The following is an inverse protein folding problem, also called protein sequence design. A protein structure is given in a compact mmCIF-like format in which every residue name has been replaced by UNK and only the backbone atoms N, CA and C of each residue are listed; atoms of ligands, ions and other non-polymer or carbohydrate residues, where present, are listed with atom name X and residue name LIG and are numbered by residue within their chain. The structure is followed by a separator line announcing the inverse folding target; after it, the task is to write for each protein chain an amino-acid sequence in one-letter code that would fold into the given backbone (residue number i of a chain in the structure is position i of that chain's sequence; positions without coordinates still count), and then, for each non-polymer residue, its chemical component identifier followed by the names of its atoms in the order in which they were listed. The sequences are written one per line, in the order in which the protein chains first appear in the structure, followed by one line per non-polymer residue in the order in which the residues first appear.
data_IF_826411518866
#
_entry.id   IF_826411518866
#
_cell.length_a   1.000
_cell.length_b   1.000
_cell.length_c   1.000
_cell.angle_alpha   90.00
_cell.angle_beta   90.00
_cell.angle_gamma   90.00
#
_symmetry.space_group_name_H-M   'P 1'
#
loop_
_entity.id
_entity.type
_entity.pdbx_description
1 polymer ?
#
# COMPACT_ATOMS: atom_id res chain seq x y z
N UNK A 1 10.14 -21.16 -2.59
CA UNK A 1 8.98 -20.78 -3.75
C UNK A 1 10.22 -21.07 -4.98
N UNK A 2 9.59 -21.71 -5.94
CA UNK A 2 10.66 -21.65 -7.10
C UNK A 2 9.73 -20.94 -8.57
N UNK A 3 10.22 -20.25 -9.55
CA UNK A 3 9.88 -19.52 -10.08
C UNK A 3 10.04 -19.80 -11.56
N UNK A 4 9.42 -20.02 -12.53
CA UNK A 4 10.24 -20.39 -13.75
C UNK A 4 10.52 -18.80 -14.51
N UNK A 5 9.82 -17.69 -14.15
CA UNK A 5 10.16 -16.49 -14.63
C UNK A 5 11.86 -16.25 -14.32
N UNK A 6 12.16 -16.26 -12.99
CA UNK A 6 13.07 -16.20 -12.24
C UNK A 6 14.06 -17.26 -12.81
N UNK A 7 14.15 -18.37 -13.01
CA UNK A 7 15.46 -19.36 -13.21
C UNK A 7 15.43 -19.29 -14.95
N UNK A 8 14.24 -18.48 -15.77
CA UNK A 8 14.13 -18.26 -17.49
C UNK A 8 15.47 -17.01 -17.60
N UNK A 9 15.41 -16.09 -16.08
CA UNK A 9 16.08 -14.42 -16.56
C UNK A 9 14.84 -13.97 -16.51
N UNK A 10 13.68 -13.74 -17.02
CA UNK A 10 12.59 -13.26 -17.24
C UNK A 10 12.58 -12.25 -16.23
N UNK A 11 12.67 -12.11 -15.08
CA UNK A 11 12.32 -11.32 -13.92
C UNK A 11 12.96 -11.55 -12.75
N UNK A 12 13.77 -10.18 -12.21
CA UNK A 12 14.52 -10.54 -11.13
C UNK A 12 13.62 -9.79 -9.79
N UNK A 13 12.44 -9.95 -10.01
CA UNK A 13 12.10 -8.90 -8.81
C UNK A 13 12.23 -9.51 -7.45
N UNK A 14 12.27 -11.03 -7.10
CA UNK A 14 12.45 -11.69 -6.36
C UNK A 14 14.01 -11.74 -5.61
N UNK A 15 14.73 -10.88 -5.45
CA UNK A 15 15.91 -10.68 -4.74
C UNK A 15 17.08 -11.73 -4.36
N UNK A 16 15.84 -12.64 -3.03
CA UNK A 16 16.02 -13.56 -2.67
C UNK A 16 16.14 -15.00 -3.28
N UNK A 17 15.81 -14.72 -4.28
CA UNK A 17 14.51 -16.09 -4.69
C UNK A 17 15.97 -17.45 -4.89
N UNK A 18 16.17 -18.82 -4.07
CA UNK A 18 16.99 -19.78 -4.15
C UNK A 18 17.87 -19.57 -2.68
N UNK A 19 17.25 -18.46 -1.48
CA UNK A 19 17.29 -18.34 -0.16
C UNK A 19 16.72 -18.92 0.47
N UNK A 20 16.60 -19.96 1.61
CA UNK A 20 15.70 -20.79 2.12
C UNK A 20 14.67 -19.93 3.14
N UNK A 21 13.63 -19.74 2.87
CA UNK A 21 12.66 -18.29 3.61
C UNK A 21 13.24 -18.78 5.45
N UNK A 22 13.37 -19.42 5.57
CA UNK A 22 13.48 -19.58 6.98
C UNK A 22 14.86 -18.66 7.44
N UNK A 23 15.82 -18.71 6.43
CA UNK A 23 17.23 -18.06 6.17
C UNK A 23 16.78 -16.87 6.14
N UNK A 24 15.69 -16.40 4.95
CA UNK A 24 15.31 -14.79 4.39
C UNK A 24 14.89 -14.33 5.99
N UNK A 25 13.97 -15.01 6.71
CA UNK A 25 12.96 -14.52 8.05
C UNK A 25 14.56 -14.08 8.80
N UNK A 26 15.13 -15.28 9.62
CA UNK A 26 16.32 -14.62 10.09
C UNK A 26 17.04 -13.48 9.74
N UNK A 27 17.21 -13.66 8.19
CA UNK A 27 18.36 -12.71 8.67
C UNK A 27 17.74 -11.02 8.32
N UNK A 28 16.52 -11.25 8.15
CA UNK A 28 15.85 -9.51 8.28
C UNK A 28 15.67 -9.45 10.06
N UNK A 29 15.10 -10.40 10.39
CA UNK A 29 15.26 -10.15 12.07
C UNK A 29 16.72 -9.59 12.44
N UNK A 30 17.63 -9.87 12.33
CA UNK A 30 18.77 -9.82 12.59
C UNK A 30 19.23 -8.49 12.32
N UNK A 31 19.41 -8.08 10.78
CA UNK A 31 19.26 -6.38 10.29
C UNK A 31 18.41 -5.50 11.18
N UNK A 32 16.80 -6.09 11.34
CA UNK A 32 16.47 -4.65 12.15
C UNK A 32 16.90 -4.80 14.15
N UNK A 33 17.36 -5.80 13.91
CA UNK A 33 17.71 -5.89 15.47
C UNK A 33 18.96 -5.06 15.42
N UNK A 34 20.10 -5.08 14.88
CA UNK A 34 21.01 -4.33 14.86
C UNK A 34 20.89 -2.85 14.64
N UNK A 35 19.83 -3.18 13.91
CA UNK A 35 19.65 -0.75 13.77
C UNK A 35 19.23 -0.33 14.81
N UNK A 36 18.32 -1.17 15.59
CA UNK A 36 17.49 -0.73 16.58
C UNK A 36 17.69 -1.35 18.39
N UNK A 37 18.96 -1.88 18.57
CA UNK A 37 19.32 -2.56 19.40
C UNK A 37 19.91 -1.80 20.46
N UNK A 38 20.16 -0.24 20.10
CA UNK A 38 20.41 0.61 21.21
C UNK A 38 18.94 1.46 21.27
N UNK A 39 18.35 0.70 21.36
CA UNK A 39 16.91 1.48 21.35
C UNK A 39 15.80 0.78 22.17
N UNK A 40 16.24 -0.47 21.77
CA UNK A 40 14.79 -1.85 22.16
C UNK A 40 15.71 -2.58 23.38
N UNK A 41 15.21 -3.11 24.50
CA UNK A 41 15.60 -3.78 25.33
C UNK A 41 15.38 -5.43 24.84
N UNK A 42 16.04 -6.14 25.27
CA UNK A 42 16.54 -7.40 24.81
C UNK A 42 15.18 -8.75 24.82
N UNK A 43 14.69 -8.19 25.37
CA UNK A 43 13.32 -8.69 26.07
C UNK A 43 12.13 -8.28 25.72
N UNK A 44 12.37 -6.94 24.95
CA UNK A 44 11.05 -6.77 24.24
C UNK A 44 11.19 -7.35 22.64
N UNK A 45 11.83 -8.17 22.53
CA UNK A 45 11.80 -8.65 20.94
C UNK A 45 11.01 -9.85 20.90
N UNK A 46 9.90 -9.54 19.88
CA UNK A 46 9.43 -10.89 19.96
C UNK A 46 9.50 -11.40 18.38
N UNK A 47 9.30 -13.37 18.10
CA UNK A 47 9.34 -13.64 16.86
C UNK A 47 8.88 -12.83 15.75
N UNK A 48 9.61 -13.18 14.86
CA UNK A 48 9.69 -12.16 13.67
C UNK A 48 7.84 -12.93 12.77
N UNK A 49 6.95 -12.53 12.40
CA UNK A 49 5.69 -13.01 11.77
C UNK A 49 6.26 -13.42 10.46
N UNK A 50 5.76 -14.87 10.06
CA UNK A 50 6.42 -15.14 8.78
C UNK A 50 5.05 -15.29 8.22
N UNK A 51 4.99 -15.11 6.77
CA UNK A 51 4.45 -14.73 5.80
C UNK A 51 4.11 -16.19 4.47
N UNK A 52 2.99 -16.83 4.24
CA UNK A 52 3.55 -17.39 2.82
C UNK A 52 4.40 -16.87 1.71
N UNK A 53 4.93 -18.17 1.37
CA UNK A 53 6.11 -18.36 0.28
C UNK A 53 5.76 -17.28 -1.31
N UNK A 54 4.41 -18.08 -1.37
CA UNK A 54 3.39 -17.53 -2.71
C UNK A 54 1.88 -17.46 -2.39
N UNK A 55 1.32 -16.81 -3.53
CA UNK A 55 -0.25 -16.22 -3.38
C UNK A 55 -0.82 -15.47 -2.24
N UNK A 56 0.58 -14.37 -1.72
CA UNK A 56 0.16 -13.39 -0.77
C UNK A 56 -0.27 -12.15 -1.31
N UNK A 57 -0.01 -11.95 -2.30
CA UNK A 57 0.09 -10.40 -2.91
C UNK A 57 -1.14 -10.32 -3.68
N UNK A 58 -2.34 -9.23 -3.12
CA UNK A 58 -3.22 -8.60 -3.52
C UNK A 58 -2.97 -7.84 -4.43
N UNK A 59 -1.87 -6.82 -4.87
CA UNK A 59 -2.15 -5.95 -5.58
C UNK A 59 -0.85 -6.35 -6.66
N UNK A 60 -1.34 -6.10 -7.94
CA UNK A 60 -0.44 -5.80 -9.15
C UNK A 60 -0.03 -4.38 -10.10
N UNK A 61 1.06 -4.63 -10.76
CA UNK A 61 1.00 -3.39 -11.12
C UNK A 61 2.02 -3.79 -12.54
N UNK A 62 1.31 -3.89 -13.58
CA UNK A 62 1.72 -5.20 -14.38
C UNK A 62 1.81 -3.91 -15.72
N UNK A 63 2.87 -3.66 -16.26
CA UNK A 63 3.43 -2.67 -17.55
C UNK A 63 2.69 -3.48 -18.94
N UNK A 64 2.26 -2.75 -19.66
CA UNK A 64 1.78 -3.52 -20.36
C UNK A 64 2.93 -3.08 -22.36
N UNK A 65 2.42 -4.51 -22.64
CA UNK A 65 4.09 -4.55 -23.96
C UNK A 65 2.89 -5.34 -24.76
N UNK A 66 4.02 -5.30 -26.08
CA UNK A 66 3.24 -6.38 -27.07
C UNK A 66 2.30 -5.23 -28.01
N UNK A 67 1.94 -6.02 -28.73
CA UNK A 67 0.37 -5.19 -29.42
C UNK A 67 -1.02 -5.23 -28.43
N UNK A 68 -2.06 -4.28 -29.37
CA UNK A 68 -3.18 -4.45 -28.79
C UNK A 68 -3.98 -6.12 -29.07
N UNK A 69 -3.52 -6.44 -30.22
CA UNK A 69 -3.98 -8.01 -30.75
C UNK A 69 -3.10 -9.18 -29.74
N UNK A 70 -1.87 -8.77 -29.01
CA UNK A 70 -1.24 -9.57 -28.56
C UNK A 70 -0.66 -8.79 -27.50
N UNK A 71 -1.50 -8.51 -25.94
CA UNK A 71 -0.97 -8.18 -24.98
C UNK A 71 -0.35 -8.69 -24.56
N UNK A 72 0.99 -8.27 -23.87
CA UNK A 72 2.20 -8.52 -22.51
C UNK A 72 1.53 -7.53 -21.08
N UNK A 73 1.11 -8.37 -19.78
CA UNK A 73 0.99 -7.56 -18.77
C UNK A 73 1.85 -8.09 -18.03
N UNK A 74 2.91 -7.57 -17.55
CA UNK A 74 4.39 -7.74 -16.47
C UNK A 74 5.02 -6.96 -16.27
N UNK A 75 6.58 -7.14 -16.75
CA UNK A 75 7.59 -6.14 -16.48
C UNK A 75 8.15 -5.87 -17.89
N UNK A 76 8.80 -4.48 -17.77
CA UNK A 76 9.96 -4.31 -18.86
C UNK A 76 11.24 -5.38 -18.64
N UNK A 77 11.97 -5.71 -19.70
CA UNK A 77 12.76 -6.46 -19.88
C UNK A 77 14.19 -5.77 -18.81
N UNK A 78 14.18 -6.76 -17.65
CA UNK A 78 15.14 -6.17 -16.82
C UNK A 78 16.42 -6.16 -17.55
N UNK A 79 16.83 -6.98 -18.35
CA UNK A 79 18.11 -6.80 -18.90
C UNK A 79 18.62 -6.25 -19.52
N UNK A 80 17.61 -4.92 -19.87
CA UNK A 80 18.23 -3.67 -20.69
C UNK A 80 18.14 -2.33 -19.74
N UNK A 81 19.23 -1.54 -20.12
CA UNK A 81 18.82 0.22 -19.80
C UNK A 81 18.19 0.89 -19.97
N UNK A 82 17.67 1.28 -18.23
CA UNK A 82 16.29 1.98 -18.39
C UNK A 82 16.16 3.17 -20.03
N UNK A 83 17.41 4.18 -19.74
CA UNK A 83 17.49 5.13 -21.15
C UNK A 83 17.47 4.61 -22.30
N UNK A 84 17.76 3.25 -22.66
CA UNK A 84 17.86 2.67 -24.09
C UNK A 84 16.75 1.26 -24.17
N UNK A 85 15.91 1.07 -23.55
CA UNK A 85 14.82 0.35 -23.36
C UNK A 85 13.89 0.67 -24.60
N UNK A 86 14.11 -0.85 -25.33
CA UNK A 86 13.46 -0.93 -27.00
C UNK A 86 12.28 -1.23 -26.68
N UNK A 87 11.15 -1.13 -25.34
CA UNK A 87 9.81 -1.72 -24.91
C UNK A 87 9.39 -3.09 -24.90
N UNK A 88 10.62 -3.83 -25.04
CA UNK A 88 10.61 -5.56 -24.63
C UNK A 88 10.11 -5.63 -23.59
N UNK A 89 9.40 -6.36 -23.22
CA UNK A 89 8.43 -6.86 -22.16
C UNK A 89 8.22 -8.23 -21.71
N UNK A 90 7.95 -8.65 -20.68
CA UNK A 90 7.70 -10.53 -20.20
C UNK A 90 6.51 -10.24 -19.70
N UNK A 91 5.60 -10.98 -20.47
CA UNK A 91 4.05 -11.29 -19.37
C UNK A 91 4.55 -11.70 -18.28
N UNK A 92 3.87 -12.25 -16.84
CA UNK A 92 3.77 -12.34 -15.75
C UNK A 92 2.31 -12.32 -14.97
N UNK A 93 1.25 -12.90 -16.04
CA UNK A 93 0.08 -13.08 -15.43
C UNK A 93 -0.03 -13.51 -14.88
N UNK A 94 0.82 -15.19 -14.91
CA UNK A 94 0.85 -16.48 -13.95
C UNK A 94 2.16 -16.45 -13.19
N UNK A 95 2.50 -14.84 -12.61
CA UNK A 95 3.31 -15.22 -11.18
C UNK A 95 2.59 -15.53 -10.23
N UNK A 96 3.55 -16.49 -9.54
CA UNK A 96 3.13 -17.40 -8.23
C UNK A 96 2.74 -16.59 -6.88
N UNK A 97 3.29 -14.92 -6.90
CA UNK A 97 2.93 -14.11 -6.17
C UNK A 97 1.71 -13.77 -5.50
N UNK A 98 0.70 -13.67 -6.45
CA UNK A 98 -0.55 -13.35 -6.42
C UNK A 98 -1.72 -14.08 -5.93
N UNK A 99 -2.23 -13.65 -5.43
CA UNK A 99 -3.27 -13.97 -4.69
C UNK A 99 -4.28 -14.83 -5.73
N UNK A 100 -5.22 -16.27 -5.47
CA UNK A 100 -5.54 -16.85 -6.11
C UNK A 100 -7.05 -16.00 -6.93
N UNK A 101 -7.38 -16.36 -8.26
CA UNK A 101 -8.08 -15.80 -8.66
C UNK A 101 -7.87 -14.61 -9.68
N UNK A 102 -6.59 -13.94 -9.31
CA UNK A 102 -5.85 -12.52 -9.81
C UNK A 102 -5.33 -13.10 -11.53
N UNK A 103 -4.78 -14.02 -11.59
CA UNK A 103 -4.08 -15.13 -13.02
C UNK A 103 -5.12 -14.75 -14.01
N UNK A 104 -6.38 -15.40 -13.33
CA UNK A 104 -7.76 -15.06 -14.15
C UNK A 104 -8.30 -14.21 -14.79
N UNK A 105 -8.12 -12.87 -13.25
CA UNK A 105 -8.63 -11.63 -13.75
C UNK A 105 -7.85 -10.60 -14.18
N UNK A 106 -6.51 -11.12 -14.43
CA UNK A 106 -5.32 -10.51 -15.81
C UNK A 106 -5.95 -11.42 -17.31
N UNK A 107 -5.91 -12.37 -17.34
CA UNK A 107 -6.04 -12.95 -18.66
C UNK A 107 -7.70 -12.02 -19.38
N UNK A 108 -8.78 -11.57 -18.60
CA UNK A 108 -9.62 -11.06 -18.50
C UNK A 108 -9.58 -9.65 -19.12
N UNK A 109 -8.57 -8.93 -18.23
CA UNK A 109 -8.47 -7.78 -18.43
C UNK A 109 -7.41 -7.94 -19.86
N UNK A 110 -6.45 -8.54 -19.95
CA UNK A 110 -5.64 -8.60 -21.47
C UNK A 110 -6.69 -8.56 -22.73
N UNK A 111 -8.05 -9.68 -22.53
CA UNK A 111 -8.61 -9.72 -23.59
C UNK A 111 -9.73 -7.87 -23.42
N UNK A 112 -9.68 -7.21 -22.62
CA UNK A 112 -10.08 -6.11 -23.16
C UNK A 112 -9.50 -5.03 -23.67
N UNK A 113 -8.43 -5.03 -23.74
CA UNK A 113 -7.26 -3.99 -24.34
C UNK A 113 -7.62 -4.27 -25.80
N UNK A 114 -7.52 -4.98 -26.97
CA UNK A 114 -8.45 -4.79 -27.97
C UNK A 114 -9.47 -4.41 -28.16
N UNK A 115 -10.40 -4.64 -27.17
CA UNK A 115 -11.55 -4.32 -27.94
C UNK A 115 -12.01 -2.90 -27.49
N UNK A 116 -10.75 -2.18 -26.54
CA UNK A 116 -11.14 -0.89 -26.08
C UNK A 116 -10.09 -0.15 -27.58
N UNK A 117 -9.28 -0.82 -28.01
CA UNK A 117 -8.21 -0.21 -29.00
C UNK A 117 -6.83 0.45 -28.42
N UNK A 118 -6.88 -0.30 -27.48
CA UNK A 118 -5.44 0.39 -26.27
C UNK A 118 -4.30 -0.59 -26.80
N UNK A 119 -3.20 0.16 -27.82
CA UNK A 119 -2.26 -0.04 -27.59
C UNK A 119 -1.40 0.20 -26.86
N UNK A 120 -0.17 -0.59 -26.43
CA UNK A 120 0.26 -0.49 -25.48
C UNK A 120 1.59 0.41 -25.77
N UNK A 121 1.80 1.24 -24.88
CA UNK A 121 3.23 2.19 -24.76
C UNK A 121 4.07 2.05 -25.31
N UNK A 122 4.81 2.19 -26.05
CA UNK A 122 6.45 1.98 -26.70
C UNK A 122 7.18 2.86 -26.05
N UNK A 123 7.88 2.65 -25.34
CA UNK A 123 8.72 3.60 -24.17
C UNK A 123 9.77 4.19 -25.36
N UNK A 124 10.18 3.43 -26.05
CA UNK A 124 11.26 3.83 -27.14
C UNK A 124 10.63 4.85 -28.43
N UNK A 125 9.57 4.61 -28.59
CA UNK A 125 8.83 5.61 -29.68
C UNK A 125 8.45 6.32 -29.06
N UNK A 126 7.34 6.70 -27.94
CA UNK A 126 7.28 7.11 -27.23
C UNK A 126 5.42 6.95 -27.42
N UNK A 127 4.62 6.36 -28.06
CA UNK A 127 3.19 6.05 -29.04
C UNK A 127 3.19 4.81 -28.13
N UNK A 128 1.31 5.06 -28.40
CA UNK A 128 0.74 4.20 -27.81
C UNK A 128 0.23 4.39 -26.71
N UNK A 129 -1.23 3.85 -25.80
CA UNK A 129 -2.17 4.87 -24.83
C UNK A 129 -1.76 4.03 -23.39
N UNK A 130 -1.28 2.53 -23.70
CA UNK A 130 -1.62 1.95 -22.51
C UNK A 130 -0.26 1.83 -21.66
N UNK A 131 -0.39 2.32 -20.37
CA UNK A 131 1.15 2.13 -19.85
C UNK A 131 1.68 1.11 -19.42
N UNK A 132 0.20 0.75 -18.36
CA UNK A 132 0.33 -0.10 -17.15
C UNK A 132 -1.35 -0.75 -17.40
N UNK A 133 -1.28 -1.75 -16.39
CA UNK A 133 -2.48 -1.94 -15.17
C UNK A 133 -2.52 -2.19 -14.45
N UNK A 134 -3.08 -1.26 -13.06
CA UNK A 134 -2.92 -1.88 -11.52
C UNK A 134 -3.95 -2.57 -11.26
N UNK A 135 -4.18 -3.51 -10.14
CA UNK A 135 -5.02 -4.35 -10.33
C UNK A 135 -4.72 -4.74 -8.82
N UNK A 136 -6.06 -4.20 -7.50
CA UNK A 136 -5.90 -4.51 -6.48
C UNK A 136 -7.15 -5.70 -6.25
N UNK A 137 -6.81 -7.10 -5.47
CA UNK A 137 -7.57 -7.93 -4.83
C UNK A 137 -8.34 -7.74 -3.49
N UNK A 138 -9.61 -7.47 -3.00
CA UNK A 138 -10.02 -7.39 -1.62
C UNK A 138 -9.93 -8.95 -1.38
N UNK A 139 -9.80 -8.70 0.74
CA UNK A 139 -10.25 -10.26 1.35
C UNK A 139 -11.76 -10.59 0.78
N UNK A 140 -12.71 -9.78 0.41
CA UNK A 140 -14.14 -9.97 -0.07
C UNK A 140 -14.19 -10.62 -1.63
N UNK A 141 -13.01 -10.68 -2.17
CA UNK A 141 -12.54 -10.78 -3.41
C UNK A 141 -13.32 -10.16 -4.75
N UNK A 142 -13.14 -8.54 -4.20
CA UNK A 142 -13.45 -7.65 -5.18
C UNK A 142 -12.35 -6.93 -6.16
N UNK A 143 -12.44 -7.11 -7.04
CA UNK A 143 -11.42 -6.06 -7.94
C UNK A 143 -11.12 -4.77 -7.97
N UNK A 144 -10.79 -4.08 -7.81
CA UNK A 144 -10.16 -2.58 -8.40
C UNK A 144 -8.97 -2.84 -9.67
N UNK A 145 -9.43 -2.11 -10.62
CA UNK A 145 -8.97 -2.36 -11.86
C UNK A 145 -8.54 -0.98 -12.74
N UNK A 146 -7.51 -0.60 -12.58
CA UNK A 146 -6.90 0.92 -13.31
C UNK A 146 -5.98 0.76 -14.59
N UNK A 147 -6.72 1.71 -15.45
CA UNK A 147 -5.80 1.21 -16.59
C UNK A 147 -4.90 2.66 -16.52
N UNK A 148 -3.86 2.31 -16.90
CA UNK A 148 -3.03 3.59 -16.54
C UNK A 148 -2.37 4.18 -18.30
N UNK A 149 -3.17 4.88 -19.14
CA UNK A 149 -3.54 5.49 -20.38
C UNK A 149 -2.29 6.89 -20.10
N UNK A 150 -1.49 7.28 -21.38
CA UNK A 150 -1.03 8.26 -22.02
C UNK A 150 -1.61 9.81 -21.62
N UNK A 151 -3.02 9.28 -22.42
CA UNK A 151 -4.00 10.16 -22.31
C UNK A 151 -5.44 9.76 -22.52
N UNK A 152 -6.00 11.14 -22.71
CA UNK A 152 -7.82 10.44 -22.57
C UNK A 152 -7.98 10.17 -24.21
N UNK A 153 -7.51 10.26 -25.03
CA UNK A 153 -7.75 9.64 -26.16
C UNK A 153 -8.84 8.52 -26.66
N UNK A 154 -8.63 7.34 -25.75
CA UNK A 154 -9.07 5.88 -25.54
C UNK A 154 -10.47 5.85 -24.26
N UNK A 155 -10.40 6.86 -23.83
CA UNK A 155 -11.31 7.11 -22.48
C UNK A 155 -12.76 6.37 -22.86
N UNK A 156 -13.30 6.66 -24.29
CA UNK A 156 -14.01 6.40 -24.41
C UNK A 156 -14.98 5.11 -25.06
N UNK A 157 -13.66 4.97 -25.73
CA UNK A 157 -13.44 2.71 -26.18
C UNK A 157 -13.49 1.98 -25.03
N UNK A 158 -12.61 2.83 -23.82
CA UNK A 158 -12.48 1.84 -22.61
C UNK A 158 -13.89 2.22 -21.51
N UNK A 159 -14.37 2.96 -22.25
CA UNK A 159 -15.85 3.34 -20.93
C UNK A 159 -16.69 2.04 -22.01
N UNK A 160 -17.03 2.16 -23.05
CA UNK A 160 -17.29 0.89 -23.74
C UNK A 160 -17.12 -0.10 -23.94
N UNK A 161 -16.30 -0.91 -23.31
CA UNK A 161 -15.65 -2.10 -23.10
C UNK A 161 -15.78 -2.29 -21.68
N UNK A 162 -16.15 -1.35 -20.81
CA UNK A 162 -15.81 -1.81 -19.11
C UNK A 162 -16.82 -2.46 -18.78
N UNK A 163 -18.28 -2.44 -19.47
CA UNK A 163 -19.14 -3.55 -19.43
C UNK A 163 -19.30 -5.51 -19.71
N UNK A 164 -18.84 -4.83 -20.82
CA UNK A 164 -18.15 -7.28 -20.95
C UNK A 164 -17.12 -6.98 -19.92
N UNK A 165 -15.78 -6.36 -19.50
CA UNK A 165 -14.84 -6.88 -18.50
C UNK A 165 -15.53 -6.72 -16.84
N UNK A 166 -16.14 -6.34 -16.68
CA UNK A 166 -16.99 -6.69 -15.21
C UNK A 166 -17.85 -7.78 -15.23
N UNK A 167 -18.68 -8.44 -16.27
CA UNK A 167 -19.57 -9.59 -16.51
C UNK A 167 -18.54 -10.45 -16.69
N UNK A 168 -16.95 -10.51 -17.45
CA UNK A 168 -16.29 -11.57 -17.58
C UNK A 168 -15.53 -11.87 -16.23
N UNK A 169 -15.33 -11.20 -15.10
CA UNK A 169 -14.76 -11.03 -13.99
C UNK A 169 -15.78 -11.23 -13.12
N UNK A 170 -16.99 -10.78 -13.52
CA UNK A 170 -18.00 -11.51 -12.06
C UNK A 170 -17.97 -13.31 -12.74
N UNK A 171 -18.33 -13.39 -13.43
CA UNK A 171 -18.37 -14.87 -14.06
C UNK A 171 -16.94 -15.83 -13.50
N UNK A 172 -15.99 -15.03 -13.06
CA UNK A 172 -14.99 -15.39 -12.60
C UNK A 172 -14.57 -15.42 -11.26
N UNK A 173 -16.05 -15.02 -10.45
CA UNK A 173 -15.96 -14.83 -8.87
C UNK A 173 -14.84 -13.70 -8.41
N UNK A 174 -14.31 -13.27 -9.02
CA UNK A 174 -13.79 -12.03 -8.92
C UNK A 174 -14.32 -10.49 -9.45
N UNK A 175 -15.45 -9.83 -9.27
CA UNK A 175 -16.60 -9.03 -9.58
C UNK A 175 -15.50 -7.69 -9.40
N UNK A 176 -15.15 -6.75 -10.88
CA UNK A 176 -14.67 -5.45 -10.70
C UNK A 176 -15.76 -4.52 -9.93
N UNK A 177 -15.30 -4.23 -8.54
CA UNK A 177 -16.17 -3.52 -7.75
C UNK A 177 -15.73 -1.62 -8.38
N UNK A 178 -14.81 -1.51 -8.02
CA UNK A 178 -14.07 -0.15 -9.12
C UNK A 178 -13.17 -0.56 -10.33
N UNK A 179 -13.21 0.41 -11.34
CA UNK A 179 -13.21 0.42 -12.35
C UNK A 179 -12.48 2.12 -12.92
N UNK A 180 -11.29 2.02 -12.95
CA UNK A 180 -10.88 3.54 -13.26
C UNK A 180 -9.64 3.66 -14.47
N UNK A 181 -9.73 4.71 -14.89
CA UNK A 181 -8.56 5.41 -15.65
C UNK A 181 -7.87 6.55 -14.99
N UNK A 182 -6.61 5.79 -15.49
CA UNK A 182 -5.31 7.28 -14.52
C UNK A 182 -4.63 7.29 -15.63
N UNK A 183 -4.71 8.97 -15.65
CA UNK A 183 -3.90 9.42 -17.09
C UNK A 183 -2.61 9.91 -16.31
N UNK A 184 -1.55 9.51 -17.56
CA UNK A 184 -0.32 9.91 -17.12
C UNK A 184 0.75 10.08 -18.66
N UNK A 185 0.42 11.51 -18.61
CA UNK A 185 1.56 11.95 -19.68
C UNK A 185 2.61 11.86 -20.25
N UNK A 186 3.35 12.20 -18.69
CA UNK A 186 4.67 12.35 -18.55
C UNK A 186 5.26 10.90 -19.10
N UNK A 187 6.48 10.92 -19.67
CA UNK A 187 7.63 9.94 -19.64
C UNK A 187 8.31 9.92 -19.24
N UNK A 188 8.00 9.44 -18.19
CA UNK A 188 8.95 9.67 -16.21
C UNK A 188 8.12 7.79 -15.34
N UNK A 189 9.45 7.26 -15.36
CA UNK A 189 9.55 6.05 -14.44
C UNK A 189 8.36 6.05 -13.42
N UNK A 190 7.60 7.13 -13.23
CA UNK A 190 6.66 6.94 -11.92
C UNK A 190 5.71 5.93 -12.72
N UNK A 191 4.71 4.66 -11.62
CA UNK A 191 3.79 4.39 -11.78
C UNK A 191 2.08 4.67 -12.19
N UNK A 192 1.98 6.11 -11.97
CA UNK A 192 0.66 6.43 -12.63
C UNK A 192 1.29 8.25 -12.37
N UNK A 193 0.27 8.74 -13.24
CA UNK A 193 -0.08 10.15 -13.10
C UNK A 193 -1.16 10.27 -11.85
N UNK A 194 -1.50 12.08 -12.15
CA UNK A 194 -1.91 12.87 -10.72
C UNK A 194 -3.51 12.61 -11.11
N UNK A 195 -3.87 12.31 -12.21
CA UNK A 195 -5.69 12.47 -12.71
C UNK A 195 -6.24 11.31 -12.65
N UNK A 196 -7.19 11.09 -12.20
CA UNK A 196 -8.43 9.40 -11.88
C UNK A 196 -9.56 9.78 -12.57
N UNK A 197 -9.68 8.94 -13.60
CA UNK A 197 -11.01 9.10 -14.17
C UNK A 197 -12.01 7.70 -13.56
N UNK A 198 -13.10 8.19 -13.18
CA UNK A 198 -14.00 7.16 -12.85
C UNK A 198 -14.76 6.53 -13.90
N UNK A 199 -14.71 5.12 -14.12
CA UNK A 199 -15.29 4.64 -15.48
C UNK A 199 -16.68 3.43 -14.54
N UNK A 200 -16.32 2.97 -13.77
CA UNK A 200 -17.59 2.10 -13.15
C UNK A 200 -17.57 1.88 -11.92
N UNK A 201 -18.52 1.09 -11.18
CA UNK A 201 -18.32 0.75 -9.89
C UNK A 201 -18.64 1.74 -8.63
N UNK A 202 -17.52 1.30 -7.58
CA UNK A 202 -17.91 2.21 -6.45
C UNK A 202 -16.85 3.29 -6.59
N UNK A 203 -16.81 4.45 -5.50
CA UNK A 203 -15.33 5.19 -5.49
C UNK A 203 -14.19 4.86 -4.78
N UNK A 204 -14.64 3.50 -4.16
CA UNK A 204 -13.31 2.73 -3.02
C UNK A 204 -13.75 1.41 -3.12
N UNK A 205 -12.70 0.73 -3.19
CA UNK A 205 -12.61 -0.78 -2.73
C UNK A 205 -12.77 -0.80 -1.03
N UNK A 206 -13.33 -2.01 -0.92
CA UNK A 206 -13.72 -2.20 0.47
C UNK A 206 -12.75 -3.23 0.98
N UNK A 207 -11.93 -2.92 1.85
CA UNK A 207 -10.77 -3.73 2.05
C UNK A 207 -11.09 -4.42 3.66
N UNK A 208 -11.52 -5.84 4.11
CA UNK A 208 -12.02 -6.11 4.87
C UNK A 208 -11.28 -6.92 5.55
N UNK A 209 -10.74 -6.23 7.23
CA UNK A 209 -9.86 -6.85 7.33
C UNK A 209 -10.05 -7.18 9.33
N UNK A 210 -10.11 -8.10 9.59
CA UNK A 210 -10.26 -8.51 11.05
C UNK A 210 -12.16 -8.12 11.87
N UNK A 211 -12.96 -7.83 10.18
CA UNK A 211 -14.34 -7.36 10.77
C UNK A 211 -13.80 -5.78 10.43
N UNK A 212 -12.97 -4.97 10.26
CA UNK A 212 -13.56 -3.92 10.01
C UNK A 212 -13.40 -3.14 7.94
N UNK A 213 -14.13 -2.99 7.61
CA UNK A 213 -13.98 -2.70 6.52
C UNK A 213 -13.48 -1.61 5.83
N UNK A 214 -12.53 -1.55 5.55
CA UNK A 214 -11.75 0.03 5.15
C UNK A 214 -12.15 0.27 3.55
N UNK A 215 -12.18 1.78 3.35
CA UNK A 215 -12.22 1.90 2.39
C UNK A 215 -11.32 2.75 1.25
N UNK A 216 -10.44 1.62 0.33
CA UNK A 216 -9.28 1.94 -0.63
C UNK A 216 -9.67 2.40 -1.89
N UNK A 217 -9.00 4.33 -1.74
CA UNK A 217 -9.21 4.81 -3.30
C UNK A 217 -8.18 4.27 -4.20
N UNK A 218 -8.49 4.63 -5.33
CA UNK A 218 -7.72 4.20 -6.35
C UNK A 218 -6.15 4.58 -6.24
N UNK A 219 -5.41 5.86 -5.83
CA UNK A 219 -3.78 6.22 -5.63
C UNK A 219 -3.69 5.78 -4.36
N UNK A 220 -4.42 5.34 -3.84
CA UNK A 220 -4.27 5.06 -1.91
C UNK A 220 -3.38 3.85 -1.92
N UNK A 221 -2.63 3.92 -0.99
CA UNK A 221 -1.83 3.09 -0.24
C UNK A 221 -2.28 2.07 0.37
N UNK A 222 -2.06 0.59 0.42
CA UNK A 222 -2.61 -0.39 1.09
C UNK A 222 -1.34 -1.55 1.20
N UNK A 223 -1.37 -2.38 2.49
CA UNK A 223 -0.62 -3.01 2.58
C UNK A 223 -0.91 -4.09 1.69
N UNK A 224 0.32 -5.02 0.74
CA UNK A 224 0.23 -6.02 -0.42
C UNK A 224 -0.10 -7.33 0.09
N UNK A 225 -0.29 -7.47 1.51
CA UNK A 225 0.45 -8.73 1.69
C UNK A 225 -1.29 -8.63 3.08
N UNK A 226 -2.07 -9.13 2.64
CA UNK A 226 -3.91 -9.13 3.37
C UNK A 226 -3.03 -9.94 4.54
N UNK A 227 -3.05 -11.55 5.24
CA UNK A 227 -2.68 -11.64 6.25
C UNK A 227 -1.80 -11.56 6.68
N UNK A 228 -0.63 -10.81 6.68
CA UNK A 228 0.62 -10.59 7.38
C UNK A 228 -0.26 -9.01 7.96
N UNK A 229 -0.97 -8.20 6.84
CA UNK A 229 -1.80 -6.82 7.55
C UNK A 229 -2.86 -7.30 8.86
N UNK A 230 -3.48 -8.01 8.26
CA UNK A 230 -4.46 -8.68 9.45
C UNK A 230 -3.72 -9.12 10.83
N UNK A 231 -2.75 -9.49 10.94
CA UNK A 231 -2.10 -10.18 12.12
C UNK A 231 -0.87 -8.66 12.65
N UNK A 232 -0.67 -7.89 11.70
CA UNK A 232 0.05 -6.50 12.09
C UNK A 232 -0.71 -5.90 13.00
N UNK A 233 -2.27 -5.89 12.56
CA UNK A 233 -3.14 -4.57 13.34
C UNK A 233 -3.47 -5.26 14.39
N UNK A 234 -4.06 -6.37 14.80
CA UNK A 234 -4.39 -7.35 15.52
C UNK A 234 -3.00 -7.33 16.83
N UNK A 235 -1.79 -7.74 16.41
CA UNK A 235 -1.04 -7.91 17.02
C UNK A 235 -0.93 -6.29 17.76
N UNK A 236 -0.85 -5.24 17.18
CA UNK A 236 -1.04 -3.97 17.69
C UNK A 236 -1.46 -3.92 18.80
N UNK A 237 -3.07 -4.01 18.30
CA UNK A 237 -3.94 -3.53 19.57
C UNK A 237 -4.23 -4.63 20.71
N UNK A 238 -3.50 -6.21 20.56
CA UNK A 238 -3.45 -6.74 21.56
C UNK A 238 -2.06 -6.44 22.76
N UNK A 239 -1.10 -5.79 21.96
CA UNK A 239 0.27 -5.38 22.77
C UNK A 239 -0.69 -3.92 23.18
N UNK A 240 -1.18 -3.33 22.91
CA UNK A 240 -1.71 -2.09 23.78
C UNK A 240 -2.81 -2.50 24.72
N UNK A 241 -3.57 -3.70 24.46
CA UNK A 241 -4.78 -3.72 25.77
C UNK A 241 -3.61 -4.76 26.77
N UNK A 242 -2.66 -5.82 26.53
CA UNK A 242 -2.01 -6.37 26.89
C UNK A 242 -1.49 -5.09 28.14
N UNK A 243 -0.76 -4.26 27.80
CA UNK A 243 -0.09 -3.12 28.12
C UNK A 243 -1.24 -2.31 29.20
N UNK A 244 -2.18 -2.09 29.09
CA UNK A 244 -3.06 -1.40 30.13
C UNK A 244 -3.42 -2.37 31.21
N UNK A 245 -3.71 -2.96 30.90
CA UNK A 245 -4.02 -4.70 32.01
C UNK A 245 -2.79 -4.99 33.10
N UNK A 246 -2.03 -5.02 32.36
CA UNK A 246 -0.31 -5.09 33.09
C UNK A 246 -0.37 -3.88 34.41
N UNK A 247 -0.78 -2.67 33.74
CA UNK A 247 -0.41 -1.46 34.32
C UNK A 247 -2.06 -0.49 35.28
N UNK A 248 -2.69 -1.84 35.01
CA UNK A 248 -4.03 -1.28 35.64
C UNK A 248 -4.93 -0.05 35.13
N UNK A 249 -4.32 0.49 34.24
CA UNK A 249 -4.41 1.87 34.00
C UNK A 249 -4.79 1.86 32.60
N UNK A 250 -6.56 2.26 31.63
CA UNK A 250 -6.67 1.87 30.54
C UNK A 250 -5.54 2.74 29.47
N UNK A 251 -5.48 2.89 28.49
CA UNK A 251 -4.92 3.47 27.58
C UNK A 251 -6.22 4.33 26.86
N UNK A 252 -6.19 5.91 27.75
CA UNK A 252 -7.12 6.66 27.23
C UNK A 252 -6.98 7.52 25.73
N UNK A 253 -5.75 7.73 25.50
CA UNK A 253 -5.29 8.58 23.62
C UNK A 253 -4.01 7.60 22.98
N UNK A 254 -4.33 7.37 21.91
CA UNK A 254 -3.38 7.17 21.05
C UNK A 254 -2.93 8.01 19.87
N UNK A 255 -2.00 8.01 18.98
CA UNK A 255 -1.51 8.32 17.91
C UNK A 255 -1.33 7.52 16.98
N UNK A 256 -1.92 7.72 15.93
CA UNK A 256 -1.74 6.72 14.66
C UNK A 256 -1.10 8.11 13.61
N UNK A 257 0.76 7.90 12.96
CA UNK A 257 1.01 8.39 12.69
C UNK A 257 1.51 7.66 11.09
N UNK A 258 1.47 8.76 9.66
CA UNK A 258 1.03 7.60 8.66
C UNK A 258 0.02 7.05 8.90
N UNK A 259 -1.29 7.23 8.81
CA UNK A 259 -2.30 6.49 9.23
C UNK A 259 -2.90 5.88 8.49
N UNK A 260 -2.40 6.25 6.81
CA UNK A 260 -3.18 5.78 5.51
C UNK A 260 -5.00 6.13 5.55
N UNK A 261 -5.42 4.84 5.11
CA UNK A 261 -6.71 4.76 5.46
C UNK A 261 -7.43 4.32 6.93
N UNK A 262 -6.47 4.59 7.84
CA UNK A 262 -6.74 4.31 9.19
C UNK A 262 -6.75 2.93 10.39
N UNK A 263 -6.09 1.92 9.21
CA UNK A 263 -6.16 0.53 9.58
C UNK A 263 -5.78 0.50 11.26
N UNK A 264 -4.68 0.88 11.73
CA UNK A 264 -3.68 0.98 13.14
C UNK A 264 -5.76 1.55 13.83
N UNK A 265 -5.46 2.52 13.40
CA UNK A 265 -6.41 3.86 14.43
C UNK A 265 -8.02 3.36 14.77
N UNK A 266 -8.77 1.95 13.35
CA UNK A 266 -9.53 1.55 14.15
C UNK A 266 -9.64 0.58 15.12
N UNK A 267 -8.48 -0.47 14.79
CA UNK A 267 -8.41 -1.32 15.64
C UNK A 267 -7.76 -1.01 17.04
N UNK A 268 -7.22 -0.26 17.12
CA UNK A 268 -6.67 0.46 18.44
C UNK A 268 -8.43 1.42 19.07
N UNK A 269 -9.01 2.11 18.15
CA UNK A 269 -10.44 2.25 19.11
C UNK A 269 -11.43 1.19 19.24
N UNK A 270 -11.38 0.19 18.48
CA UNK A 270 -11.88 -1.14 18.81
C UNK A 270 -12.17 -1.50 20.29
N UNK A 271 -13.44 -1.67 20.58
CA UNK A 271 -13.61 -2.75 22.22
C UNK A 271 -12.38 -3.82 22.39
N UNK A 272 -12.37 -3.91 23.02
CA UNK A 272 -11.56 -5.10 23.67
C UNK A 272 -12.02 -6.85 23.60
N UNK A 273 -13.45 -6.86 23.90
CA UNK A 273 -14.16 -7.87 23.68
C UNK A 273 -14.90 -7.96 22.41
N UNK A 274 -14.04 -7.18 21.28
CA UNK A 274 -14.35 -7.34 19.43
C UNK A 274 -13.10 -7.58 19.22
N UNK A 275 -11.73 -7.64 20.09
CA UNK A 275 -10.03 -7.65 19.69
C UNK A 275 -9.70 -6.44 19.12
N UNK A 276 -10.45 -5.18 19.87
CA UNK A 276 -9.38 -4.16 19.88
C UNK A 276 -8.48 -3.81 21.23
N UNK A 277 -7.98 -2.54 20.95
CA UNK A 277 -7.39 -2.14 22.20
C UNK A 277 -8.39 -0.96 23.55
N UNK A 278 -9.66 -1.22 22.89
CA UNK A 278 -10.56 -0.11 23.75
C UNK A 278 -10.21 1.63 24.05
N UNK A 279 -8.98 2.03 22.91
CA UNK A 279 -8.80 3.45 23.19
C UNK A 279 -9.78 3.96 22.98
N UNK A 280 -9.93 5.07 23.88
CA UNK A 280 -11.16 6.51 24.20
C UNK A 280 -10.68 6.99 22.86
N UNK A 281 -9.88 7.77 22.67
CA UNK A 281 -9.42 8.78 21.73
C UNK A 281 -8.42 8.49 20.76
N UNK A 282 -8.40 8.02 19.30
CA UNK A 282 -7.28 7.44 18.70
C UNK A 282 -7.19 8.99 17.77
N UNK A 283 -6.03 9.48 16.98
CA UNK A 283 -5.92 10.56 16.65
C UNK A 283 -5.13 9.94 15.38
N UNK A 284 -4.99 10.04 14.21
CA UNK A 284 -4.57 9.71 12.62
C UNK A 284 -4.18 11.00 11.78
N UNK A 285 -2.97 11.30 11.78
CA UNK A 285 -2.59 11.81 10.77
C UNK A 285 -1.75 11.32 9.74
N UNK A 286 -2.47 11.73 8.61
CA UNK A 286 -1.78 11.58 7.21
C UNK A 286 -1.69 12.51 6.49
N UNK A 287 -0.87 12.52 5.46
CA UNK A 287 -0.31 13.65 4.15
C UNK A 287 -1.56 13.84 3.48
N UNK A 288 -2.09 12.42 2.74
CA UNK A 288 -3.18 12.56 1.82
C UNK A 288 -4.53 12.76 2.33
N UNK A 289 -4.93 14.04 1.62
CA UNK A 289 -6.31 14.24 1.77
C UNK A 289 -7.67 13.05 1.65
N UNK A 290 -7.16 12.59 0.32
CA UNK A 290 -7.98 11.57 0.30
C UNK A 290 -8.03 10.35 0.89
N UNK A 291 -7.14 9.53 1.55
CA UNK A 291 -6.80 8.49 2.68
C UNK A 291 -7.39 9.34 3.48
N UNK A 292 -7.24 10.30 4.19
CA UNK A 292 -8.16 10.97 5.30
C UNK A 292 -9.10 10.97 5.18
N UNK A 293 -9.62 11.44 4.01
CA UNK A 293 -11.37 11.12 3.45
C UNK A 293 -12.16 9.92 3.54
N UNK A 294 -11.14 9.07 2.92
CA UNK A 294 -11.75 7.58 3.39
C UNK A 294 -11.56 7.22 4.80
N UNK A 295 -10.56 7.57 5.51
CA UNK A 295 -10.82 6.98 6.83
C UNK A 295 -11.88 7.74 7.61
N UNK A 296 -12.03 8.85 7.24
CA UNK A 296 -13.63 9.51 8.28
C UNK A 296 -14.95 8.94 7.53
N UNK A 297 -14.81 8.57 6.09
CA UNK A 297 -15.93 7.55 5.65
C UNK A 297 -16.42 6.65 6.34
N UNK A 298 -15.12 5.62 6.22
CA UNK A 298 -14.98 4.59 7.38
C UNK A 298 -15.42 4.45 9.03
N UNK A 299 -14.95 6.05 9.38
CA UNK A 299 -15.09 6.23 10.97
C UNK A 299 -16.60 6.11 11.25
N UNK A 300 -17.26 7.04 9.84
CA UNK A 300 -18.87 7.20 10.34
C UNK A 300 -19.49 6.22 10.55
N UNK A 301 -18.81 5.04 9.00
CA UNK A 301 -19.53 3.68 9.16
C UNK A 301 -19.49 2.39 10.14
N UNK A 302 -18.77 2.86 11.01
CA UNK A 302 -18.44 2.14 11.93
C UNK A 302 -18.98 2.71 13.62
N UNK A 303 -19.32 3.71 13.54
CA UNK A 303 -20.03 4.65 14.46
C UNK A 303 -18.90 5.11 15.42
N UNK A 304 -17.54 5.24 14.79
CA UNK A 304 -16.16 5.71 15.58
C UNK A 304 -16.09 6.91 15.61
N UNK A 305 -16.72 8.01 14.29
CA UNK A 305 -16.55 9.08 14.18
C UNK A 305 -16.13 10.38 16.00
N UNK A 306 -16.47 9.34 16.90
CA UNK A 306 -16.39 10.34 18.08
C UNK A 306 -15.09 10.07 19.14
N UNK A 307 -14.52 8.79 18.47
CA UNK A 307 -13.50 8.08 19.22
C UNK A 307 -11.98 7.90 18.13
N UNK A 308 -12.63 8.10 16.91
CA UNK A 308 -11.17 8.27 15.69
C UNK A 308 -11.48 9.76 15.31
N UNK A 309 -10.20 10.13 14.77
CA UNK A 309 -10.53 11.72 14.59
C UNK A 309 -8.87 12.01 13.37
N UNK A 310 -9.45 11.95 11.82
CA UNK A 310 -8.09 11.90 11.12
C UNK A 310 -8.09 13.32 10.74
N UNK A 311 -6.75 13.53 10.63
CA UNK A 311 -6.39 15.05 9.75
C UNK A 311 -5.37 14.44 8.65
N UNK A 312 -5.39 15.74 7.65
CA UNK A 312 -4.35 15.69 6.99
C UNK A 312 -3.37 16.23 7.49
N UNK A 313 -1.87 16.08 7.17
CA UNK A 313 -0.90 17.18 7.69
C UNK A 313 0.32 16.06 7.36
N UNK A 314 1.58 16.90 7.92
CA UNK A 314 3.04 16.05 7.42
C UNK A 314 3.33 15.88 9.30
N UNK A 315 3.18 14.57 9.21
CA UNK A 315 3.75 13.90 11.07
C UNK A 315 5.28 13.82 11.50
N UNK A 316 5.88 14.88 10.35
CA UNK A 316 7.47 14.97 10.52
C UNK A 316 7.66 16.29 11.21
N UNK A 317 6.50 17.79 10.46
CA UNK A 317 6.26 18.47 10.89
C UNK A 317 5.50 19.01 12.69
N UNK A 318 4.58 18.24 12.64
CA UNK A 318 3.81 17.85 13.68
C UNK A 318 4.89 17.57 14.93
N UNK A 319 5.76 16.73 14.54
CA UNK A 319 6.79 15.85 15.93
C UNK A 319 8.05 16.84 16.53
N UNK A 320 8.42 18.17 15.37
CA UNK A 320 9.30 19.13 15.49
C UNK A 320 9.47 19.84 16.62
N UNK A 321 10.56 19.88 17.47
CA UNK A 321 10.85 20.66 18.55
C UNK A 321 10.42 22.25 17.97
N UNK A 322 9.41 23.25 18.81
CA UNK A 322 10.18 24.79 18.17
C UNK A 322 8.92 25.29 17.34
N UNK A 323 8.16 24.63 16.92
CA UNK A 323 6.74 25.04 16.00
C UNK A 323 5.25 25.10 17.07
N UNK A 324 5.30 26.26 17.68
CA UNK A 324 3.79 26.66 18.13
C UNK A 324 3.12 26.62 16.78
N UNK A 325 1.94 25.07 17.16
CA UNK A 325 0.31 25.22 16.72
C UNK A 325 0.25 24.30 15.71
N UNK A 326 -0.59 23.41 16.01
CA UNK A 326 -1.22 23.22 15.81
C UNK A 326 -2.71 23.77 16.19
N UNK A 327 -3.38 25.03 16.05
CA UNK A 327 -3.65 25.67 16.63
C UNK A 327 -5.25 25.95 16.57
N UNK A 328 -5.83 25.27 15.86
CA UNK A 328 -7.53 25.18 16.17
C UNK A 328 -8.15 23.91 16.32
N UNK A 329 -7.27 22.73 15.93
CA UNK A 329 -7.91 21.38 15.97
C UNK A 329 -7.83 20.34 17.44
N UNK A 330 -6.78 21.31 18.30
CA UNK A 330 -6.60 20.63 20.00
C UNK A 330 -7.13 21.73 20.81
N UNK A 331 -8.23 21.22 21.51
CA UNK A 331 -8.89 21.61 22.68
C UNK A 331 -7.86 21.76 23.68
N UNK A 332 -8.03 22.70 24.77
CA UNK A 332 -6.89 22.76 26.26
C UNK A 332 -6.58 21.72 27.01
N UNK A 333 -7.33 20.29 26.52
CA UNK A 333 -6.98 18.99 27.48
C UNK A 333 -5.77 18.08 26.55
N UNK A 334 -5.71 18.57 25.18
CA UNK A 334 -4.81 18.11 24.46
C UNK A 334 -3.45 19.06 24.02
N UNK A 335 -3.19 20.12 24.40
CA UNK A 335 -1.83 20.81 24.60
C UNK A 335 -1.32 20.25 25.86
N UNK A 336 -1.51 19.58 27.02
CA UNK A 336 -1.31 18.69 28.34
C UNK A 336 -0.63 17.22 27.64
N UNK A 337 -0.87 16.50 26.77
CA UNK A 337 -0.41 15.66 26.31
C UNK A 337 0.74 15.52 25.61
N UNK A 338 0.75 16.93 24.44
CA UNK A 338 1.36 17.01 23.68
C UNK A 338 2.70 18.00 24.57
N UNK A 339 2.44 18.52 25.20
CA UNK A 339 3.64 18.81 25.90
C UNK A 339 4.36 18.06 26.70
N UNK A 340 3.99 17.02 27.66
CA UNK A 340 4.30 15.88 28.08
C UNK A 340 5.36 14.98 26.58
N UNK A 341 4.74 15.05 25.83
CA UNK A 341 5.19 13.84 24.74
C UNK A 341 6.74 14.93 24.58
N UNK A 342 6.52 16.26 24.57
CA UNK A 342 8.15 17.36 24.07
C UNK A 342 8.42 17.36 25.03
N UNK A 343 8.09 17.15 26.05
CA UNK A 343 9.34 17.05 27.55
C UNK A 343 10.20 16.61 27.65
N UNK A 344 9.22 15.63 27.50
CA UNK A 344 10.02 13.59 27.77
C UNK A 344 11.98 13.80 27.47
N UNK A 345 12.14 14.57 26.24
CA UNK A 345 13.02 13.97 25.56
C UNK A 345 14.60 14.43 26.31
N UNK A 346 15.36 13.59 27.24
CA UNK A 346 16.72 14.11 27.66
C UNK A 346 17.60 14.44 26.36
N UNK A 347 18.23 15.87 26.24
CA UNK A 347 18.94 16.66 25.79
C UNK A 347 19.93 15.23 25.53
N UNK A 348 20.57 15.71 24.32
CA UNK A 348 21.94 14.20 23.71
C UNK A 348 23.06 15.48 24.52
N UNK A 349 23.60 14.90 25.26
CA UNK A 349 25.04 16.09 25.79
C UNK A 349 25.81 15.89 24.10
N UNK A 350 26.12 17.28 24.74
CA UNK A 350 27.89 17.54 23.57
C UNK A 350 28.55 16.43 23.56
N UNK A 351 28.86 15.54 22.78
CA UNK A 351 30.06 14.88 22.83
C UNK A 351 30.50 14.71 21.12
N UNK A 352 31.29 15.73 20.58
CA UNK A 352 32.80 14.91 19.55
C UNK A 352 32.02 15.76 17.93
N UNK A 353 32.40 16.48 17.60
CA UNK A 353 32.72 17.13 16.18
C UNK A 353 33.49 15.90 15.45
N UNK A 354 33.36 15.10 14.49
CA UNK A 354 34.37 14.48 13.61
C UNK A 354 33.85 15.01 12.09
N UNK A 355 35.17 15.59 11.27
CA UNK A 355 35.10 16.32 10.26
C UNK A 355 34.80 15.21 9.09
N UNK A 356 34.28 16.03 7.72
CA UNK A 356 34.37 15.40 6.31
C UNK A 356 35.06 13.78 5.85
N UNK A 357 34.82 13.25 4.97
CA UNK A 357 34.90 12.78 3.80
C UNK A 357 33.91 12.16 3.12
N UNK A 358 33.80 12.52 1.78
CA UNK A 358 33.08 12.44 0.60
C UNK A 358 33.23 10.35 0.06
N UNK A 359 31.77 10.70 -0.64
CA UNK A 359 31.55 10.53 -1.65
C UNK A 359 30.35 9.16 -1.63
N UNK A 360 29.65 9.72 -2.42
CA UNK A 360 28.23 8.66 -2.60
C UNK A 360 28.31 8.07 -3.68
N UNK A 361 27.91 6.60 -3.50
CA UNK A 361 27.43 6.02 -4.95
C UNK A 361 25.77 6.36 -4.87
N UNK A 362 25.64 6.43 -6.65
CA UNK A 362 23.95 6.32 -6.60
C UNK A 362 23.80 4.81 -6.59
N UNK A 363 22.48 5.54 -5.95
CA UNK A 363 21.13 3.65 -5.84
C UNK A 363 20.27 3.93 -7.19
N UNK A 364 20.33 2.61 -7.40
CA UNK A 364 19.05 2.45 -8.63
C UNK A 364 17.85 2.33 -7.67
#
# INVERSE_FOLDING_TARGET
MQCHHYDAGRCRSCALMGVPYGVQLTDKDAAVRARLDAAVPAEAWLPPQASAESGFRNKAKLVATGTAAAPRLGILDPEQHPRHHDGTGHDLRDCGLYEDGMEAAFHAIAETIPAAGLEPYDVAARTGELKSVIVTLSPDRELMVRFVLRSAARLDALRAAVPGLRSALAGLGTPAAVVTANLHPEHVALPEGPDEVHLAGDPTLRMELNGIGLRLRPQGFFQTNTDVTRRLYATAAAWLAEAAAADGTPVHSAWDLYCGVGGFAFHLARPVAEGGAGVAEVWGLETSEDAVAAARDTAAELGLAGAVRFTAGDATRALSPGRREPSEALSSGKREAWDALSSGRREPSDAGAHPDDGAAPAAM
#
